data_IF_043089699440
#
_entry.id   IF_043089699440
#
_cell.length_a   1.000
_cell.length_b   1.000
_cell.length_c   1.000
_cell.angle_alpha   90.00
_cell.angle_beta   90.00
_cell.angle_gamma   90.00
#
_symmetry.space_group_name_H-M   'P 1'
#
loop_
_entity.id
_entity.type
_entity.pdbx_description
1 polymer ?
#
# COMPACT_ATOMS: atom_id res chain seq x y z
N UNK A 1 22.92 20.13 2.88
CA UNK A 1 21.68 20.15 3.60
C UNK A 1 21.61 20.03 5.33
N UNK A 2 21.28 20.62 5.77
CA UNK A 2 21.32 21.02 6.90
C UNK A 2 20.99 19.63 7.99
N UNK A 3 19.63 19.12 7.19
CA UNK A 3 19.30 17.47 7.42
C UNK A 3 20.27 16.42 7.20
N UNK A 4 21.34 16.45 6.17
CA UNK A 4 22.40 15.55 6.19
C UNK A 4 23.46 15.50 6.95
N UNK A 5 23.66 16.84 7.36
CA UNK A 5 24.41 16.93 8.56
C UNK A 5 23.96 16.41 10.13
N UNK A 6 22.74 16.38 9.98
CA UNK A 6 21.72 15.76 10.99
C UNK A 6 21.30 14.15 11.12
N UNK A 7 22.21 13.73 9.77
CA UNK A 7 21.48 12.44 9.32
C UNK A 7 20.36 11.70 8.89
N UNK A 8 19.33 13.10 8.29
CA UNK A 8 18.86 12.78 7.67
C UNK A 8 18.97 12.59 6.12
N UNK A 9 18.65 11.49 5.18
CA UNK A 9 18.86 11.23 4.19
C UNK A 9 17.74 11.11 3.43
N UNK A 10 17.85 11.04 1.93
CA UNK A 10 16.70 11.50 0.60
C UNK A 10 17.12 9.84 0.65
N UNK A 11 15.87 9.48 0.65
CA UNK A 11 16.08 8.13 0.57
C UNK A 11 15.05 7.33 -0.83
N UNK A 12 14.37 8.41 -1.48
CA UNK A 12 13.48 8.21 -2.52
C UNK A 12 12.48 9.34 -2.62
N UNK A 13 11.78 9.47 -4.42
CA UNK A 13 10.16 9.95 -4.28
C UNK A 13 9.44 9.41 -5.02
N UNK A 14 7.96 10.06 -5.01
CA UNK A 14 6.86 9.75 -5.89
C UNK A 14 6.57 8.92 -4.54
N UNK A 15 5.85 7.41 -5.11
CA UNK A 15 4.91 6.52 -4.34
C UNK A 15 5.38 6.48 -2.79
N UNK A 16 6.32 6.80 -2.15
CA UNK A 16 6.60 6.78 -0.92
C UNK A 16 5.27 8.01 -0.53
N UNK A 17 5.11 8.70 -1.14
CA UNK A 17 4.30 10.10 -0.33
C UNK A 17 2.62 9.34 -0.58
N UNK A 18 2.90 8.78 -1.72
CA UNK A 18 1.44 8.60 -1.82
C UNK A 18 0.44 7.39 -1.11
N UNK A 19 1.35 6.27 -1.61
CA UNK A 19 1.34 4.73 -0.97
C UNK A 19 2.05 4.56 0.38
N UNK A 20 2.22 5.87 0.96
CA UNK A 20 3.13 5.59 1.90
C UNK A 20 4.14 4.61 2.36
N UNK A 21 4.85 3.48 1.16
CA UNK A 21 5.77 2.46 1.48
C UNK A 21 6.68 3.35 1.43
N UNK A 22 7.23 2.83 2.90
CA UNK A 22 8.84 3.59 3.22
C UNK A 22 10.26 3.18 2.54
N UNK A 23 9.52 1.70 2.16
CA UNK A 23 10.74 0.53 1.29
C UNK A 23 11.00 -0.10 2.85
N UNK A 24 11.62 -0.75 2.35
CA UNK A 24 12.56 -1.56 3.63
C UNK A 24 13.57 -0.50 4.60
N UNK A 25 13.21 -1.01 5.90
CA UNK A 25 14.20 -0.85 6.91
C UNK A 25 15.83 -1.38 6.71
N UNK A 26 16.57 -0.51 6.93
CA UNK A 26 18.11 -1.42 7.23
C UNK A 26 18.06 -2.93 7.86
N UNK A 27 18.80 -3.81 7.61
CA UNK A 27 18.58 -5.08 8.01
C UNK A 27 18.85 -4.93 9.66
N UNK A 28 20.04 -4.22 9.77
CA UNK A 28 20.45 -4.20 11.70
C UNK A 28 18.92 -3.42 12.21
N UNK A 29 18.47 -2.25 12.12
CA UNK A 29 17.24 -1.80 12.56
C UNK A 29 16.10 -2.64 12.35
N UNK A 30 16.02 -3.45 11.16
CA UNK A 30 14.04 -4.84 11.41
C UNK A 30 14.59 -5.76 12.82
N UNK A 31 16.42 -6.30 12.61
CA UNK A 31 16.49 -7.00 13.25
C UNK A 31 16.96 -6.95 15.21
N UNK A 32 16.69 -5.46 15.40
CA UNK A 32 16.87 -4.47 16.77
C UNK A 32 15.00 -4.83 16.94
N UNK A 33 14.34 -4.41 16.19
CA UNK A 33 12.76 -3.90 16.61
C UNK A 33 12.12 -5.52 16.54
N UNK A 34 12.84 -6.49 16.22
CA UNK A 34 12.11 -7.86 16.25
C UNK A 34 12.42 -8.91 17.37
N UNK A 35 13.86 -8.29 17.80
CA UNK A 35 14.23 -9.32 18.42
C UNK A 35 14.20 -9.08 20.17
N UNK A 36 14.06 -7.18 20.41
CA UNK A 36 13.64 -6.85 21.36
C UNK A 36 12.53 -6.53 21.56
N UNK A 37 11.58 -7.00 20.25
CA UNK A 37 10.25 -6.21 20.53
C UNK A 37 9.90 -4.94 20.83
N UNK A 38 10.45 -4.42 20.14
CA UNK A 38 10.21 -2.61 20.02
C UNK A 38 9.08 -2.68 19.91
N UNK A 39 8.48 -1.12 20.16
CA UNK A 39 7.47 -0.61 19.95
C UNK A 39 8.15 0.55 18.84
N UNK A 40 7.98 0.65 17.54
CA UNK A 40 8.17 2.22 16.82
C UNK A 40 7.07 2.47 15.92
N UNK A 41 7.28 3.68 15.84
CA UNK A 41 6.38 4.38 15.38
C UNK A 41 7.09 5.32 13.68
N UNK A 42 6.10 5.78 13.12
CA UNK A 42 6.17 6.87 12.13
C UNK A 42 6.31 7.83 12.15
N UNK A 43 6.67 8.61 11.94
CA UNK A 43 5.73 10.14 12.12
C UNK A 43 5.88 11.03 10.40
N UNK A 44 4.85 11.12 9.83
CA UNK A 44 5.08 11.61 8.00
C UNK A 44 4.08 12.60 8.25
N UNK A 45 4.43 13.61 7.15
CA UNK A 45 3.98 14.34 6.09
C UNK A 45 3.35 13.71 4.72
N UNK A 46 2.30 13.12 4.80
CA UNK A 46 1.56 12.46 4.02
C UNK A 46 -0.09 12.35 3.91
N UNK A 47 -0.39 11.97 3.18
CA UNK A 47 -2.17 12.16 2.49
C UNK A 47 -2.81 10.42 3.19
N UNK A 48 -1.63 9.63 3.96
CA UNK A 48 -2.20 8.42 4.36
C UNK A 48 -1.47 7.96 4.93
N UNK A 49 -2.15 7.04 6.27
CA UNK A 49 -0.72 6.35 7.57
C UNK A 49 -1.85 5.47 7.68
N UNK A 50 -2.01 4.85 6.63
CA UNK A 50 -2.86 3.31 7.24
C UNK A 50 -1.81 2.43 7.81
N UNK A 51 -2.06 1.56 8.92
CA UNK A 51 -1.31 0.44 9.05
C UNK A 51 -0.60 -0.75 8.57
N UNK A 52 0.27 -0.84 8.50
CA UNK A 52 1.10 -2.22 7.38
C UNK A 52 1.25 -1.81 6.16
N UNK A 53 1.24 -0.21 5.70
CA UNK A 53 1.49 0.27 4.67
C UNK A 53 2.46 1.30 4.57
N UNK A 54 3.05 1.63 5.51
CA UNK A 54 4.05 2.48 5.54
C UNK A 54 5.95 1.04 5.84
N UNK A 55 5.40 0.34 7.08
CA UNK A 55 6.14 -0.63 7.18
C UNK A 55 5.72 -1.21 7.82
N UNK A 56 5.80 -2.98 7.86
CA UNK A 56 5.15 -3.64 8.41
C UNK A 56 5.52 -4.20 9.78
N UNK A 57 6.49 -3.47 10.39
CA UNK A 57 7.43 -3.37 11.43
C UNK A 57 6.93 -2.39 11.98
N UNK A 58 5.94 -1.62 11.80
CA UNK A 58 5.72 -0.01 12.42
C UNK A 58 4.71 -0.18 12.86
N UNK A 59 4.28 -0.13 14.37
CA UNK A 59 3.12 -0.18 15.36
C UNK A 59 2.29 0.75 15.05
N UNK A 60 2.85 2.08 14.80
CA UNK A 60 1.74 3.16 14.12
C UNK A 60 1.82 3.99 13.94
N UNK A 61 1.61 4.69 13.07
CA UNK A 61 1.76 6.07 11.94
C UNK A 61 0.79 7.22 12.11
N UNK A 62 1.55 8.10 12.13
CA UNK A 62 1.01 9.47 12.69
C UNK A 62 1.35 10.54 11.59
N UNK A 63 0.44 11.35 11.41
CA UNK A 63 0.41 12.20 10.08
C UNK A 63 0.95 13.67 10.58
N UNK A 64 1.32 14.06 10.81
CA UNK A 64 1.99 15.45 11.37
C UNK A 64 2.16 16.50 9.95
N UNK A 65 2.59 17.92 10.21
CA UNK A 65 2.89 19.12 8.84
C UNK A 65 4.78 18.28 9.36
N UNK A 66 4.84 19.09 7.82
CA UNK A 66 6.35 18.61 7.81
C UNK A 66 7.42 19.31 8.99
N UNK A 67 7.26 20.24 9.19
CA UNK A 67 8.01 21.14 10.28
C UNK A 67 7.79 19.70 11.95
N UNK A 68 6.59 19.32 12.01
CA UNK A 68 6.35 19.03 13.12
C UNK A 68 7.39 17.01 13.08
N UNK A 69 7.29 16.49 11.44
CA UNK A 69 7.49 15.86 10.94
C UNK A 69 9.30 15.89 11.77
N UNK A 70 9.99 17.09 11.46
CA UNK A 70 11.24 16.94 11.54
C UNK A 70 11.13 16.83 13.29
N UNK A 71 10.74 18.19 13.97
CA UNK A 71 10.70 18.07 15.56
C UNK A 71 10.87 16.54 16.04
N UNK A 72 9.57 15.45 15.35
CA UNK A 72 9.65 14.33 16.27
C UNK A 72 10.83 13.67 15.85
N UNK A 73 11.27 13.65 14.67
CA UNK A 73 12.53 13.14 14.40
C UNK A 73 13.85 13.39 14.99
N UNK A 74 13.69 14.47 15.75
CA UNK A 74 14.82 15.24 16.53
C UNK A 74 14.61 14.79 17.61
N UNK A 75 13.52 14.70 18.10
CA UNK A 75 13.17 14.08 19.87
C UNK A 75 13.17 12.65 19.66
N UNK A 76 13.25 11.91 18.69
CA UNK A 76 13.23 10.77 18.28
C UNK A 76 12.27 9.47 19.17
N UNK A 77 11.06 10.07 20.06
CA UNK A 77 10.47 9.85 20.63
C UNK A 77 8.90 10.11 20.10
N UNK A 78 7.60 9.48 20.28
CA UNK A 78 6.55 10.12 20.78
C UNK A 78 5.82 10.32 21.81
N UNK A 79 6.12 9.52 22.89
CA UNK A 79 6.16 10.30 24.64
C UNK A 79 6.62 10.97 25.18
N UNK A 80 6.64 12.11 24.36
CA UNK A 80 7.60 13.69 24.58
C UNK A 80 6.26 14.59 24.17
N UNK A 81 5.93 15.53 25.39
CA UNK A 81 5.34 16.73 24.99
C UNK A 81 5.89 17.75 24.96
N UNK A 82 6.11 17.69 23.14
CA UNK A 82 6.91 18.86 22.62
C UNK A 82 6.65 20.22 22.75
N UNK A 83 5.30 20.54 23.61
CA UNK A 83 5.10 22.30 24.01
C UNK A 83 5.64 22.00 25.05
N UNK A 84 6.23 21.39 25.64
CA UNK A 84 6.47 21.85 27.30
C UNK A 84 8.25 20.99 27.58
N UNK A 85 8.66 19.50 26.86
CA UNK A 85 9.81 19.23 26.93
C UNK A 85 10.46 19.43 26.16
N UNK A 86 12.19 19.25 26.30
CA UNK A 86 12.94 19.26 25.05
C UNK A 86 12.80 18.48 24.25
N UNK A 87 13.43 18.96 23.14
CA UNK A 87 13.46 17.86 22.10
C UNK A 87 14.59 17.39 22.00
N UNK A 88 15.84 17.74 22.51
CA UNK A 88 16.75 17.50 22.54
C UNK A 88 18.15 18.10 23.40
N UNK A 89 19.51 18.01 23.43
CA UNK A 89 20.04 18.94 22.79
C UNK A 89 21.60 19.35 22.62
N UNK A 90 21.58 20.90 22.54
CA UNK A 90 22.71 21.85 21.73
C UNK A 90 24.05 20.83 21.74
N UNK A 91 24.63 21.13 20.92
CA UNK A 91 26.02 20.78 21.20
C UNK A 91 27.21 21.42 22.58
N UNK A 92 26.74 22.23 23.06
CA UNK A 92 27.05 22.86 24.30
C UNK A 92 26.51 22.47 25.93
N UNK A 93 25.37 21.54 25.05
CA UNK A 93 24.51 20.42 26.38
C UNK A 93 23.18 21.38 26.75
N UNK A 94 23.49 22.70 26.30
CA UNK A 94 21.64 23.42 26.58
C UNK A 94 20.29 22.72 25.98
N UNK A 95 19.11 22.71 26.46
CA UNK A 95 17.70 22.40 25.90
C UNK A 95 17.38 22.42 24.99
N UNK A 96 17.31 21.78 23.88
CA UNK A 96 16.59 22.93 22.92
C UNK A 96 15.36 22.11 22.65
N UNK A 97 14.10 22.93 22.83
CA UNK A 97 13.17 23.20 22.70
C UNK A 97 12.12 23.47 21.07
N UNK A 98 10.64 23.35 21.07
CA UNK A 98 10.08 23.16 19.64
C UNK A 98 10.30 24.92 19.34
N UNK A 99 9.96 25.73 20.19
CA UNK A 99 10.00 27.02 20.06
C UNK A 99 11.68 27.43 19.66
N UNK A 100 12.28 27.01 19.74
CA UNK A 100 13.98 27.43 19.03
C UNK A 100 14.40 27.00 17.76
N UNK A 101 13.22 26.18 17.36
CA UNK A 101 13.55 25.51 16.25
C UNK A 101 12.86 26.01 15.26
N UNK A 102 11.22 26.46 15.49
CA UNK A 102 10.03 26.88 15.08
C UNK A 102 10.59 27.86 13.99
N UNK A 103 9.97 28.19 12.99
CA UNK A 103 10.43 29.34 12.17
C UNK A 103 9.37 29.84 11.79
N UNK A 104 9.46 31.43 12.07
CA UNK A 104 8.76 32.76 11.93
C UNK A 104 8.45 32.08 10.60
N UNK A 105 6.86 33.61 10.50
CA UNK A 105 6.39 33.93 8.99
C UNK A 105 7.45 34.71 8.22
N UNK A 106 8.30 35.57 9.10
CA UNK A 106 9.29 36.29 7.93
C UNK A 106 10.13 35.43 7.62
N UNK A 107 11.11 34.30 8.33
CA UNK A 107 11.77 33.66 7.87
C UNK A 107 11.91 33.05 7.18
N UNK A 108 10.12 32.40 7.10
CA UNK A 108 9.88 31.74 5.73
C UNK A 108 9.62 32.21 4.50
N UNK A 109 8.94 33.30 4.61
CA UNK A 109 9.00 34.17 3.47
C UNK A 109 10.05 34.98 2.57
N UNK A 110 11.20 34.66 3.83
CA UNK A 110 12.61 35.46 2.96
C UNK A 110 13.13 33.94 2.50
N UNK A 111 13.12 32.70 3.18
CA UNK A 111 13.33 31.54 2.43
C UNK A 111 12.82 31.29 1.15
N UNK A 112 11.44 31.25 1.20
CA UNK A 112 10.71 31.13 -0.47
C UNK A 112 11.43 32.24 -0.67
N UNK A 113 11.32 33.71 -0.84
CA UNK A 113 11.88 34.55 -2.14
C UNK A 113 13.21 34.34 -2.51
N UNK A 114 13.83 34.07 -1.32
CA UNK A 114 15.70 33.19 -1.64
C UNK A 114 15.96 32.24 -2.52
N UNK A 115 14.58 31.25 -2.34
CA UNK A 115 14.99 29.69 -2.86
C UNK A 115 14.03 29.22 -4.18
N UNK A 116 13.24 30.15 -4.24
CA UNK A 116 12.04 29.67 -5.23
C UNK A 116 12.42 30.69 -6.01
N UNK A 117 13.18 30.72 -7.17
CA UNK A 117 13.80 31.47 -8.02
C UNK A 117 13.19 30.98 -9.51
N UNK A 118 12.99 31.83 -10.51
CA UNK A 118 12.88 30.95 -11.92
C UNK A 118 14.29 29.91 -12.38
N UNK A 119 15.37 30.63 -11.83
CA UNK A 119 16.63 30.05 -12.28
C UNK A 119 16.87 28.73 -11.61
N UNK A 120 15.97 28.32 -10.44
CA UNK A 120 15.78 27.13 -9.54
C UNK A 120 15.22 26.17 -10.19
N UNK A 121 13.86 26.63 -10.96
CA UNK A 121 13.39 25.74 -11.71
C UNK A 121 13.97 25.31 -13.04
N UNK A 122 14.62 26.81 -13.98
CA UNK A 122 15.40 26.15 -15.07
C UNK A 122 16.34 25.34 -14.72
N UNK A 123 17.07 25.30 -13.84
CA UNK A 123 18.40 24.28 -13.55
C UNK A 123 17.61 22.67 -12.95
N UNK A 124 16.84 22.87 -12.10
CA UNK A 124 16.03 21.50 -11.90
C UNK A 124 15.44 20.80 -13.32
N UNK A 125 14.69 21.54 -14.30
CA UNK A 125 14.32 21.07 -15.09
C UNK A 125 14.90 21.07 -16.44
N UNK A 126 16.32 21.31 -16.35
CA UNK A 126 17.24 21.42 -17.33
C UNK A 126 17.50 19.81 -18.41
N UNK A 127 17.42 18.95 -17.44
CA UNK A 127 17.86 17.78 -17.34
C UNK A 127 16.34 16.63 -17.77
N UNK A 128 15.16 17.09 -17.65
CA UNK A 128 14.30 16.58 -17.32
C UNK A 128 14.15 15.57 -18.39
N UNK A 129 14.33 16.17 -19.86
CA UNK A 129 14.47 14.76 -20.94
C UNK A 129 15.87 14.10 -21.53
N UNK A 130 16.67 14.17 -20.52
CA UNK A 130 17.91 13.53 -20.75
C UNK A 130 17.64 11.92 -19.82
N UNK A 131 16.64 11.42 -18.88
CA UNK A 131 16.51 10.86 -17.98
C UNK A 131 18.12 10.77 -17.06
N UNK A 132 17.77 9.58 -16.26
CA UNK A 132 18.97 9.25 -15.81
C UNK A 132 19.80 8.45 -16.06
N UNK A 133 21.15 8.33 -15.62
CA UNK A 133 22.25 6.82 -15.78
C UNK A 133 21.56 6.01 -16.13
N UNK A 134 20.77 4.91 -15.39
CA UNK A 134 20.23 4.37 -15.12
C UNK A 134 18.99 3.95 -16.38
N UNK A 135 18.48 5.17 -16.55
CA UNK A 135 17.46 5.21 -17.54
C UNK A 135 17.81 4.76 -19.18
N UNK A 136 18.80 5.86 -19.16
CA UNK A 136 19.87 5.84 -20.38
C UNK A 136 20.79 4.16 -21.05
N UNK A 137 21.09 3.47 -19.87
CA UNK A 137 21.88 2.16 -19.67
C UNK A 137 20.86 1.08 -20.47
N UNK A 138 19.08 1.34 -20.49
CA UNK A 138 18.12 0.40 -20.31
C UNK A 138 18.47 -0.28 -21.86
N UNK A 139 18.68 -1.40 -21.88
CA UNK A 139 19.06 -2.11 -23.25
C UNK A 139 17.77 -2.23 -24.14
N UNK A 140 16.62 -1.62 -24.74
CA UNK A 140 15.79 -1.61 -25.27
C UNK A 140 15.97 -2.52 -26.72
N UNK A 141 15.07 -3.40 -26.97
CA UNK A 141 15.07 -3.86 -28.24
C UNK A 141 13.91 -2.69 -29.52
N UNK A 142 14.45 -2.45 -30.36
CA UNK A 142 13.94 -1.75 -31.52
C UNK A 142 13.15 -2.46 -31.91
N UNK A 143 11.84 -2.86 -31.59
CA UNK A 143 10.78 -3.56 -32.45
C UNK A 143 9.72 -2.95 -32.53
N UNK A 144 8.75 -3.11 -33.43
CA UNK A 144 7.42 -2.36 -33.25
C UNK A 144 6.51 -3.06 -32.67
N UNK A 145 6.97 -4.20 -31.91
CA UNK A 145 6.38 -4.88 -30.73
C UNK A 145 7.13 -5.36 -29.56
N UNK A 146 6.97 -4.32 -28.17
CA UNK A 146 7.97 -4.98 -27.14
C UNK A 146 7.74 -6.43 -26.96
N UNK A 147 9.01 -6.89 -26.58
CA UNK A 147 9.44 -8.42 -26.68
C UNK A 147 8.84 -8.33 -24.89
N UNK A 148 8.11 -8.50 -24.12
CA UNK A 148 7.88 -8.87 -22.96
C UNK A 148 8.54 -10.07 -22.22
N UNK A 149 9.57 -9.64 -21.69
CA UNK A 149 10.22 -11.26 -21.01
C UNK A 149 9.33 -11.71 -19.88
N UNK A 150 9.55 -12.74 -19.33
CA UNK A 150 8.77 -13.68 -17.87
C UNK A 150 9.00 -12.42 -16.62
N UNK A 151 8.37 -12.14 -15.90
CA UNK A 151 8.35 -11.65 -14.94
C UNK A 151 7.38 -12.07 -13.57
N UNK A 152 7.88 -12.07 -12.25
CA UNK A 152 6.92 -12.18 -11.49
C UNK A 152 6.30 -10.81 -10.77
N UNK A 153 6.77 -9.54 -11.76
CA UNK A 153 6.11 -8.09 -11.35
C UNK A 153 4.87 -7.98 -12.10
N UNK A 154 5.03 -8.32 -13.63
CA UNK A 154 4.09 -7.49 -14.90
C UNK A 154 3.93 -9.43 -15.51
N UNK A 155 2.53 -9.59 -15.65
CA UNK A 155 2.17 -10.76 -16.21
C UNK A 155 0.95 -10.02 -17.69
N UNK A 156 0.81 -11.11 -18.22
CA UNK A 156 -0.14 -10.36 -19.21
C UNK A 156 -1.28 -11.00 -18.25
N UNK A 157 -2.59 -10.03 -19.06
CA UNK A 157 -3.96 -9.49 -18.37
C UNK A 157 -5.12 -10.33 -19.17
N UNK A 158 -5.27 -11.21 -18.32
CA UNK A 158 -6.76 -12.22 -18.77
C UNK A 158 -7.93 -11.35 -19.17
N UNK A 159 -7.65 -9.86 -19.09
CA UNK A 159 -8.86 -9.26 -19.17
C UNK A 159 -9.90 -9.67 -21.07
N UNK A 160 -8.37 -9.52 -22.16
CA UNK A 160 -9.03 -9.06 -23.28
C UNK A 160 -8.60 -10.91 -23.72
N UNK A 161 -8.14 -12.13 -23.08
CA UNK A 161 -8.29 -12.91 -23.75
C UNK A 161 -9.72 -13.91 -23.67
N UNK A 162 -10.57 -13.49 -23.39
CA UNK A 162 -12.05 -13.98 -23.68
C UNK A 162 -12.88 -12.46 -24.30
N UNK A 163 -12.53 -11.65 -24.50
CA UNK A 163 -13.57 -10.27 -25.05
C UNK A 163 -13.65 -10.36 -26.08
N UNK A 164 -14.98 -10.49 -26.59
CA UNK A 164 -15.97 -9.97 -27.79
C UNK A 164 -15.17 -8.94 -28.01
N UNK A 165 -15.74 -8.55 -29.37
CA UNK A 165 -16.42 -7.30 -30.31
C UNK A 165 -17.38 -6.53 -29.83
N UNK A 166 -18.68 -7.17 -29.15
CA UNK A 166 -19.64 -7.34 -28.61
C UNK A 166 -19.80 -7.84 -27.19
N UNK A 167 -20.68 -6.53 -26.56
CA UNK A 167 -20.63 -6.65 -25.30
C UNK A 167 -21.64 -8.27 -25.14
N UNK A 168 -21.30 -8.76 -24.19
CA UNK A 168 -22.28 -10.02 -23.68
C UNK A 168 -23.11 -9.48 -23.24
N UNK A 169 -24.78 -10.39 -23.30
CA UNK A 169 -25.67 -10.00 -23.01
C UNK A 169 -26.33 -10.07 -21.26
N UNK A 170 -26.76 -9.10 -20.94
CA UNK A 170 -27.06 -9.26 -19.14
C UNK A 170 -28.20 -10.48 -19.26
N UNK A 171 -27.59 -11.41 -18.42
CA UNK A 171 -27.99 -12.63 -17.61
C UNK A 171 -28.29 -12.32 -16.66
N UNK A 172 -29.39 -13.22 -15.81
CA UNK A 172 -29.82 -13.56 -14.39
C UNK A 172 -28.30 -14.31 -13.69
N UNK A 173 -28.40 -14.29 -12.61
CA UNK A 173 -27.11 -14.64 -11.57
C UNK A 173 -28.15 -15.99 -10.86
N UNK A 174 -28.10 -17.12 -10.96
CA UNK A 174 -28.82 -17.77 -10.73
C UNK A 174 -27.72 -18.87 -9.36
N UNK A 175 -28.13 -19.13 -8.29
CA UNK A 175 -27.56 -20.36 -7.48
C UNK A 175 -26.19 -19.46 -6.96
N UNK A 176 -25.52 -18.01 -6.90
CA UNK A 176 -24.55 -17.97 -6.06
C UNK A 176 -24.73 -17.91 -4.63
N UNK A 177 -23.25 -17.91 -4.32
CA UNK A 177 -22.87 -17.87 -2.81
C UNK A 177 -22.62 -16.46 -2.17
N UNK A 178 -22.49 -16.34 -1.23
CA UNK A 178 -22.00 -15.19 -0.74
C UNK A 178 -20.59 -15.74 -0.24
N UNK A 179 -19.85 -15.24 -1.27
CA UNK A 179 -18.04 -15.20 -0.56
C UNK A 179 -17.81 -15.06 0.44
N UNK A 180 -18.49 -13.22 0.67
CA UNK A 180 -18.02 -11.94 1.10
C UNK A 180 -18.74 -11.89 2.07
N UNK A 181 -19.06 -11.36 3.24
CA UNK A 181 -20.13 -10.78 4.17
C UNK A 181 -19.59 -9.74 5.30
N UNK A 182 -19.63 -8.45 4.99
CA UNK A 182 -18.97 -7.18 5.94
C UNK A 182 -20.14 -6.71 6.11
N UNK A 183 -19.44 -5.46 7.23
CA UNK A 183 -20.17 -4.64 7.59
C UNK A 183 -20.26 -2.59 6.74
N UNK A 184 -20.37 -1.70 7.57
CA UNK A 184 -19.82 -0.71 6.86
C UNK A 184 -18.51 -0.24 6.88
N UNK A 185 -18.61 0.88 5.88
CA UNK A 185 -17.10 1.44 5.75
C UNK A 185 -16.13 0.63 4.99
N UNK A 186 -16.53 -0.18 4.46
CA UNK A 186 -14.84 -1.39 3.81
C UNK A 186 -14.16 -0.48 2.65
N UNK A 187 -13.35 -0.11 3.15
CA UNK A 187 -12.30 0.60 2.08
C UNK A 187 -11.79 -0.27 0.88
N UNK A 188 -11.20 0.33 -0.10
CA UNK A 188 -10.41 0.01 -1.08
C UNK A 188 -9.23 -0.95 -0.56
N UNK A 189 -8.65 -0.63 0.70
CA UNK A 189 -7.52 -1.20 1.19
C UNK A 189 -8.07 -2.93 1.56
N UNK A 190 -9.36 -2.36 2.27
CA UNK A 190 -9.53 -3.72 2.48
C UNK A 190 -10.20 -4.69 1.23
N UNK A 191 -10.44 -4.69 -0.04
CA UNK A 191 -10.68 -5.38 -0.94
C UNK A 191 -9.46 -5.62 -1.77
N UNK A 192 -8.85 -4.25 -1.94
CA UNK A 192 -7.49 -4.96 -2.40
C UNK A 192 -6.23 -4.22 -1.82
N UNK A 193 -5.51 -4.80 -0.76
CA UNK A 193 -4.55 -4.29 0.13
C UNK A 193 -3.13 -3.50 -0.71
N UNK A 194 -2.41 -2.97 -0.33
CA UNK A 194 -1.24 -2.65 -1.47
C UNK A 194 0.19 -2.79 -0.53
N UNK A 195 -0.20 -3.52 0.87
CA UNK A 195 0.90 -3.47 2.23
C UNK A 195 1.03 -4.95 1.65
N UNK A 196 2.24 -5.26 2.78
CA UNK A 196 3.06 -6.55 2.52
C UNK A 196 2.64 -7.65 2.07
N UNK A 197 3.28 -8.87 1.40
CA UNK A 197 2.57 -10.19 1.04
C UNK A 197 3.47 -10.91 2.26
N UNK A 198 2.35 -11.61 3.16
CA UNK A 198 2.32 -12.24 3.78
C UNK A 198 2.99 -13.75 3.34
N UNK A 199 4.04 -14.59 4.20
CA UNK A 199 4.54 -16.12 3.78
C UNK A 199 3.97 -17.00 2.82
N UNK A 200 2.61 -16.98 4.20
CA UNK A 200 1.79 -18.29 4.54
C UNK A 200 0.18 -17.78 3.74
N UNK A 201 0.50 -16.72 3.28
CA UNK A 201 -0.83 -16.02 2.15
C UNK A 201 -0.89 -16.92 0.99
N UNK A 202 -2.00 -17.18 0.51
CA UNK A 202 -2.07 -17.26 -0.94
C UNK A 202 -1.40 -17.22 -1.79
N UNK A 203 -0.82 -15.04 -1.72
CA UNK A 203 -0.08 -14.32 -2.35
C UNK A 203 1.58 -15.00 -2.03
N UNK A 204 2.12 -15.45 -1.48
CA UNK A 204 3.16 -15.65 -0.73
C UNK A 204 3.24 -16.72 -1.65
N UNK A 205 2.62 -18.13 -0.99
CA UNK A 205 2.39 -19.44 -1.69
C UNK A 205 2.80 -19.50 -2.85
N UNK A 206 2.16 -18.55 -3.55
CA UNK A 206 2.23 -18.56 -5.34
C UNK A 206 3.61 -17.78 -5.63
N UNK A 207 4.61 -16.70 -5.11
CA UNK A 207 5.68 -16.30 -5.01
C UNK A 207 6.45 -17.77 -5.02
N UNK A 208 6.51 -17.75 -3.61
CA UNK A 208 7.55 -18.89 -3.45
C UNK A 208 7.44 -20.44 -4.85
N UNK A 209 6.42 -20.81 -5.01
CA UNK A 209 6.12 -21.84 -6.12
C UNK A 209 6.68 -20.84 -7.93
N UNK A 210 6.94 -19.63 -7.52
CA UNK A 210 7.47 -19.12 -8.88
C UNK A 210 8.74 -18.37 -8.63
N UNK A 211 9.61 -19.24 -7.69
CA UNK A 211 11.19 -19.02 -7.22
C UNK A 211 11.67 -17.86 -6.42
N UNK A 212 10.24 -17.44 -5.66
CA UNK A 212 10.80 -16.29 -5.31
C UNK A 212 11.24 -16.04 -3.73
N UNK A 213 12.14 -15.39 -2.97
CA UNK A 213 12.10 -15.94 -2.09
C UNK A 213 11.71 -14.88 -1.06
N UNK A 214 11.21 -14.88 0.09
CA UNK A 214 10.36 -14.71 1.07
C UNK A 214 10.76 -13.03 1.40
N UNK A 215 12.18 -12.86 1.59
CA UNK A 215 12.32 -11.60 1.66
C UNK A 215 12.46 -10.33 0.46
N UNK A 216 12.14 -11.23 -0.91
CA UNK A 216 12.09 -10.39 -2.17
C UNK A 216 10.62 -10.60 -2.80
N UNK A 217 9.68 -10.87 -2.02
CA UNK A 217 7.77 -10.91 -2.37
C UNK A 217 7.60 -8.99 -2.01
N UNK A 218 8.03 -8.18 -1.55
CA UNK A 218 8.05 -6.90 -1.50
C UNK A 218 6.58 -6.36 -1.17
N UNK A 219 6.06 -5.67 -1.84
CA UNK A 219 4.39 -5.92 -1.41
C UNK A 219 3.11 -5.99 -2.98
N UNK A 220 2.19 -5.91 -2.21
CA UNK A 220 0.90 -6.28 -3.12
C UNK A 220 1.01 -4.71 -4.02
N UNK A 221 1.19 -3.52 -3.78
CA UNK A 221 1.18 -2.40 -4.53
C UNK A 221 2.18 -2.35 -5.46
N UNK A 222 3.49 -2.88 -5.39
CA UNK A 222 4.82 -3.09 -5.94
C UNK A 222 4.37 -4.39 -7.26
N UNK A 223 3.48 -5.26 -6.71
CA UNK A 223 3.12 -6.14 -8.12
C UNK A 223 1.68 -6.03 -8.57
N UNK A 224 1.41 -4.65 -8.76
CA UNK A 224 0.20 -4.52 -9.00
C UNK A 224 -0.28 -4.99 -10.56
N UNK A 225 1.37 -4.89 -11.45
CA UNK A 225 1.03 -5.57 -12.99
C UNK A 225 0.87 -6.98 -12.77
N UNK A 226 0.88 -7.89 -11.58
CA UNK A 226 0.70 -9.11 -11.76
C UNK A 226 -0.63 -9.39 -11.23
N UNK A 227 -1.48 -9.57 -11.84
CA UNK A 227 -2.88 -10.21 -11.32
C UNK A 227 -2.84 -11.63 -10.82
N UNK A 228 -2.13 -12.49 -10.88
CA UNK A 228 -2.06 -13.78 -9.84
C UNK A 228 -2.09 -13.87 -8.55
N UNK A 229 -0.94 -12.43 -8.51
CA UNK A 229 -0.69 -11.62 -7.01
C UNK A 229 -1.66 -11.38 -6.49
N UNK A 230 -2.04 -10.23 -7.16
CA UNK A 230 -3.52 -9.08 -6.77
C UNK A 230 -4.85 -10.12 -6.79
N UNK A 231 -5.36 -11.11 -7.38
CA UNK A 231 -6.47 -11.86 -6.83
C UNK A 231 -5.78 -12.47 -5.73
N UNK A 232 -5.20 -12.98 -5.29
CA UNK A 232 -4.58 -13.65 -4.09
C UNK A 232 -5.10 -12.95 -3.30
N UNK A 233 -4.38 -11.81 -3.27
CA UNK A 233 -4.69 -10.45 -2.37
C UNK A 233 -5.92 -9.85 -2.03
N UNK A 234 -6.91 -10.65 -2.66
CA UNK A 234 -8.25 -9.50 -2.63
C UNK A 234 -8.93 -10.01 -1.44
N UNK A 235 -9.05 -9.10 -0.42
CA UNK A 235 -9.66 -9.34 1.16
C UNK A 235 -8.72 -9.69 1.52
N UNK A 236 -7.28 -9.65 1.51
CA UNK A 236 -6.75 -10.44 2.41
C UNK A 236 -6.11 -9.15 3.32
N UNK A 237 -7.15 -7.90 3.70
CA UNK A 237 -6.11 -6.83 4.53
C UNK A 237 -6.66 -7.50 6.21
N UNK A 238 -5.63 -8.07 6.67
CA UNK A 238 -5.67 -8.12 7.84
C UNK A 238 -6.71 -7.79 9.12
N UNK A 239 -7.25 -6.64 8.91
CA UNK A 239 -8.27 -6.13 9.49
C UNK A 239 -9.51 -6.38 9.26
N UNK A 240 -9.69 -6.87 7.83
CA UNK A 240 -10.94 -7.42 7.57
C UNK A 240 -11.88 -8.30 8.27
N UNK A 241 -13.46 -8.09 8.69
CA UNK A 241 -14.29 -8.85 9.52
C UNK A 241 -15.20 -9.49 8.60
N UNK A 242 -14.86 -11.17 8.52
CA UNK A 242 -16.16 -11.57 6.87
C UNK A 242 -17.15 -12.10 8.56
N UNK A 243 -18.46 -12.10 8.20
CA UNK A 243 -19.44 -12.23 9.00
C UNK A 243 -19.38 -13.36 8.60
N UNK A 244 -19.29 -14.22 7.40
CA UNK A 244 -19.33 -15.80 7.39
C UNK A 244 -18.07 -16.35 8.05
N UNK A 245 -17.48 -15.95 8.40
CA UNK A 245 -16.55 -16.57 9.53
C UNK A 245 -16.11 -15.97 11.02
N UNK A 246 -16.65 -16.06 11.57
CA UNK A 246 -17.08 -15.29 13.08
C UNK A 246 -16.22 -15.86 13.86
N UNK A 247 -15.65 -14.38 14.41
CA UNK A 247 -14.00 -14.86 15.27
C UNK A 247 -13.02 -15.06 14.76
N UNK A 248 -12.86 -14.44 13.10
CA UNK A 248 -11.61 -14.56 12.29
C UNK A 248 -11.33 -13.08 12.06
N UNK A 249 -9.95 -12.48 11.54
CA UNK A 249 -10.10 -11.76 11.05
C UNK A 249 -9.08 -12.05 9.68
N UNK A 250 -9.08 -11.18 8.98
CA UNK A 250 -8.00 -11.66 7.53
C UNK A 250 -8.76 -11.72 6.38
N UNK A 251 -8.38 -12.59 5.61
CA UNK A 251 -8.71 -13.42 4.57
C UNK A 251 -9.47 -14.90 4.92
N UNK A 252 -10.33 -14.83 5.51
CA UNK A 252 -10.94 -15.77 6.33
C UNK A 252 -12.64 -15.90 5.55
N UNK A 253 -12.93 -17.39 5.43
CA UNK A 253 -14.28 -17.32 5.17
C UNK A 253 -14.86 -18.87 5.03
N UNK A 254 -16.05 -18.87 5.22
CA UNK A 254 -16.56 -20.37 5.18
C UNK A 254 -17.35 -20.67 3.51
N UNK A 255 -16.88 -22.10 3.28
CA UNK A 255 -17.69 -22.07 1.71
C UNK A 255 -18.36 -22.94 2.26
N UNK A 256 -19.90 -22.30 1.32
CA UNK A 256 -20.92 -23.07 1.51
C UNK A 256 -21.31 -24.13 -0.21
N UNK A 257 -21.75 -25.29 0.45
CA UNK A 257 -22.22 -25.97 0.95
C UNK A 257 -21.77 -26.71 2.61
N UNK A 258 -20.20 -27.08 2.12
CA UNK A 258 -19.54 -27.71 2.77
C UNK A 258 -19.11 -27.19 4.08
N UNK A 259 -19.69 -26.06 4.75
CA UNK A 259 -19.45 -25.85 5.90
C UNK A 259 -17.51 -25.47 6.22
N UNK A 260 -16.77 -25.69 5.21
CA UNK A 260 -15.52 -25.69 5.66
C UNK A 260 -14.93 -24.33 5.88
N UNK A 261 -13.85 -24.13 7.08
CA UNK A 261 -13.19 -22.61 6.81
C UNK A 261 -12.00 -22.70 6.01
N UNK A 262 -11.94 -21.54 5.33
CA UNK A 262 -10.61 -21.42 4.54
C UNK A 262 -10.43 -19.74 3.95
N UNK A 263 -9.26 -19.70 3.36
CA UNK A 263 -9.15 -18.59 2.85
C UNK A 263 -9.99 -17.96 1.61
N UNK A 264 -10.22 -17.04 1.79
CA UNK A 264 -11.31 -16.20 0.73
C UNK A 264 -11.27 -16.50 -0.80
N UNK A 265 -9.79 -16.16 -0.97
CA UNK A 265 -9.21 -17.05 -2.00
C UNK A 265 -9.36 -18.60 -2.77
N UNK A 266 -9.06 -18.98 -1.54
CA UNK A 266 -9.54 -20.63 -1.38
C UNK A 266 -10.37 -21.01 -1.88
N UNK A 267 -11.72 -20.35 -1.40
CA UNK A 267 -13.33 -20.60 -1.37
C UNK A 267 -14.08 -20.37 -2.80
N UNK A 268 -12.98 -18.98 -3.09
CA UNK A 268 -12.99 -17.96 -4.54
C UNK A 268 -13.10 -19.46 -5.56
N UNK A 269 -12.09 -19.94 -5.85
CA UNK A 269 -11.84 -20.79 -6.40
C UNK A 269 -12.15 -21.88 -6.46
N UNK A 270 -12.69 -22.56 -5.43
CA UNK A 270 -13.39 -23.90 -5.49
C UNK A 270 -14.93 -23.49 -6.07
N UNK A 271 -15.63 -22.51 -5.72
CA UNK A 271 -16.93 -21.97 -6.36
C UNK A 271 -16.50 -21.91 -8.16
N UNK A 272 -15.40 -21.62 -8.14
CA UNK A 272 -15.12 -21.41 -9.75
C UNK A 272 -14.95 -22.41 -10.73
N UNK A 273 -14.24 -23.44 -10.29
CA UNK A 273 -13.82 -24.99 -10.49
C UNK A 273 -15.07 -26.14 -10.44
N UNK A 274 -16.19 -25.39 -9.44
CA UNK A 274 -17.53 -25.80 -9.41
C UNK A 274 -18.90 -25.01 -9.95
N UNK A 275 -18.33 -23.96 -10.78
CA UNK A 275 -19.17 -23.31 -11.83
C UNK A 275 -20.36 -22.55 -11.09
N UNK A 276 -19.74 -22.29 -9.77
CA UNK A 276 -20.32 -21.26 -8.83
C UNK A 276 -20.52 -20.06 -8.76
N UNK A 277 -21.48 -18.98 -9.32
CA UNK A 277 -21.11 -17.72 -9.26
C UNK A 277 -20.79 -17.26 -7.61
N UNK A 278 -20.04 -16.08 -7.09
CA UNK A 278 -20.07 -15.63 -6.19
C UNK A 278 -20.88 -14.00 -6.06
N UNK A 279 -21.02 -14.15 -4.83
CA UNK A 279 -21.11 -12.72 -4.02
C UNK A 279 -20.69 -12.22 -3.24
N UNK A 280 -20.95 -10.58 -3.33
CA UNK A 280 -19.76 -9.97 -1.93
C UNK A 280 -21.05 -9.13 -1.43
N UNK A 281 -21.59 -9.29 -0.02
CA UNK A 281 -22.57 -8.20 0.47
C UNK A 281 -22.03 -7.75 1.65
N UNK A 282 -22.17 -5.85 1.17
CA UNK A 282 -21.32 -4.93 2.23
C UNK A 282 -22.65 -3.80 2.95
N UNK A 283 -22.19 -3.15 3.65
CA UNK A 283 -22.90 -2.07 4.50
C UNK A 283 -23.58 -0.80 3.77
N UNK A 284 -22.99 -0.12 4.64
CA UNK A 284 -22.96 1.47 3.99
C UNK A 284 -21.48 1.99 3.72
N UNK A 285 -21.11 2.88 2.94
CA UNK A 285 -19.90 3.29 1.91
C UNK A 285 -18.75 2.25 1.46
N UNK A 286 -19.78 1.51 0.67
CA UNK A 286 -18.17 0.46 0.52
C UNK A 286 -18.15 0.55 -0.42
N UNK A 287 -16.38 0.61 -0.68
CA UNK A 287 -15.50 1.02 -1.74
C UNK A 287 -15.24 2.29 -1.42
N UNK A 288 -15.53 3.48 0.20
CA UNK A 288 -14.78 3.87 0.14
C UNK A 288 -12.92 4.32 0.01
N UNK A 289 -12.51 5.08 0.03
CA UNK A 289 -10.83 5.61 -0.23
C UNK A 289 -10.26 5.90 -1.30
N UNK A 290 -8.72 5.29 -1.47
CA UNK A 290 -8.73 5.51 -3.36
C UNK A 290 -9.28 4.84 -3.75
N UNK A 291 -8.86 5.33 -5.39
CA UNK A 291 -9.38 4.62 -6.47
C UNK A 291 -8.58 3.98 -6.76
N UNK A 292 -8.91 2.62 -6.81
CA UNK A 292 -8.34 1.40 -7.23
C UNK A 292 -9.16 0.52 -7.90
N UNK A 293 -8.67 0.32 -9.10
CA UNK A 293 -9.29 -0.46 -10.33
C UNK A 293 -9.14 -2.18 -9.60
N UNK A 294 -8.26 -2.79 -8.52
CA UNK A 294 -7.93 -3.88 -8.50
C UNK A 294 -9.52 -4.02 -7.31
N UNK A 295 -10.00 -2.93 -6.79
CA UNK A 295 -10.85 -3.49 -5.57
C UNK A 295 -12.39 -3.77 -6.66
N UNK A 296 -12.00 -3.11 -7.77
CA UNK A 296 -13.19 -4.43 -9.04
C UNK A 296 -12.35 -6.07 -9.70
N UNK A 297 -11.32 -5.54 -10.16
CA UNK A 297 -10.78 -6.05 -10.71
C UNK A 297 -10.68 -8.10 -9.81
N UNK A 298 -9.94 -7.76 -8.60
CA UNK A 298 -9.99 -8.47 -8.15
C UNK A 298 -10.32 -9.43 -7.85
N UNK A 299 -11.95 -8.92 -7.28
CA UNK A 299 -13.72 -9.77 -7.06
C UNK A 299 -13.81 -10.55 -8.59
N UNK A 300 -14.19 -9.78 -9.33
CA UNK A 300 -14.20 -10.22 -10.64
C UNK A 300 -13.59 -11.61 -11.27
N UNK A 301 -12.18 -11.27 -11.01
CA UNK A 301 -10.56 -12.86 -10.96
C UNK A 301 -11.56 -13.96 -10.77
N UNK A 302 -11.59 -13.88 -9.38
CA UNK A 302 -12.17 -14.79 -8.44
C UNK A 302 -13.94 -14.99 -8.39
N UNK A 303 -14.13 -14.35 -9.74
CA UNK A 303 -15.33 -15.20 -9.74
C UNK A 303 -17.02 -14.29 -9.37
N UNK A 304 -16.55 -13.24 -8.22
CA UNK A 304 -17.79 -12.30 -7.68
C UNK A 304 -18.29 -11.83 -9.29
N UNK A 305 -19.94 -12.16 -9.20
CA UNK A 305 -20.57 -11.50 -10.14
C UNK A 305 -21.31 -10.14 -10.00
N UNK A 306 -21.41 -10.04 -8.74
CA UNK A 306 -22.42 -8.81 -8.19
C UNK A 306 -21.67 -8.56 -6.62
N UNK A 307 -21.94 -7.06 -6.02
CA UNK A 307 -21.58 -6.40 -5.11
C UNK A 307 -22.91 -5.98 -4.47
N UNK A 308 -23.79 -6.22 -3.41
CA UNK A 308 -24.78 -5.69 -3.14
C UNK A 308 -24.49 -5.06 -1.41
N UNK A 309 -24.64 -3.83 -1.11
CA UNK A 309 -24.23 -2.79 -0.20
C UNK A 309 -25.44 -2.01 -0.18
N UNK A 310 -25.78 -1.50 1.54
CA UNK A 310 -26.76 -0.33 1.51
C UNK A 310 -26.49 1.15 0.87
N UNK A 311 -24.70 1.18 0.70
CA UNK A 311 -24.56 2.72 0.11
C UNK A 311 -23.12 2.12 -0.85
N UNK A 312 -23.07 2.45 -1.49
CA UNK A 312 -21.53 2.59 -2.66
C UNK A 312 -21.08 4.23 -2.18
N UNK A 313 -19.72 4.30 -1.91
CA UNK A 313 -19.00 5.40 -2.33
C UNK A 313 -18.70 6.08 -3.13
N UNK A 314 -18.75 7.02 -3.37
CA UNK A 314 -18.47 7.57 -4.84
C UNK A 314 -17.13 8.15 -4.78
N UNK A 315 -15.80 7.73 -5.44
CA UNK A 315 -14.80 8.22 -5.84
C UNK A 315 -14.27 9.90 -6.36
#
# INVERSE_FOLDING_TARGET
DPLEVLGFNLVGYGCTTCIGNSGPLPDAITDAIRKAKLTVTSVLSGNRNFEGRIHPDVAANYLASPPLVVAYALAGNMNVDITKEPLGKASDGSPVYLKDIWPTEDEIQQYIAENVTGDLFKEKYADVFKGSGEWNELQVSKTSVYDWPESTYIKHPPFFEVMGKEPEALTAIENARCLVKVGDSITTDHISPAGAIAEDSPAGEYLQAQGVEPKDFNSYGSRRGNHEVMMRGTFANVRLQNQLAPGTRGSATTHFPSGDGMSIFHAAMRYKDDGVPAIVIGGKEYGTGSSRDWAAKGPSLMGVKAVLAESYERI
#
